data_IF_608732603439
#
_entry.id   IF_608732603439
#
_cell.length_a   1.000
_cell.length_b   1.000
_cell.length_c   1.000
_cell.angle_alpha   90.00
_cell.angle_beta   90.00
_cell.angle_gamma   90.00
#
_symmetry.space_group_name_H-M   'P 1'
#
loop_
_entity.id
_entity.type
_entity.pdbx_description
1 polymer ?
#
# COMPACT_ATOMS: atom_id res chain seq x y z
N UNK A 1 -30.97 54.67 -13.22
CA UNK A 1 -31.05 53.08 -13.21
C UNK A 1 -30.20 51.67 -13.84
N UNK A 2 -29.84 50.97 -13.55
CA UNK A 2 -28.77 50.21 -14.39
C UNK A 2 -29.39 49.02 -13.75
N UNK A 3 -30.31 47.90 -15.01
CA UNK A 3 -30.61 46.95 -15.00
C UNK A 3 -29.28 45.69 -14.68
N UNK A 4 -28.69 44.84 -14.08
CA UNK A 4 -28.14 44.54 -14.00
C UNK A 4 -28.99 42.78 -14.71
N UNK A 5 -27.96 42.92 -15.91
CA UNK A 5 -28.75 41.65 -16.73
C UNK A 5 -27.99 40.47 -15.80
N UNK A 6 -28.68 39.28 -15.29
CA UNK A 6 -28.73 37.91 -14.46
C UNK A 6 -28.41 37.24 -15.93
N UNK A 7 -27.38 36.83 -16.16
CA UNK A 7 -26.74 36.03 -17.07
C UNK A 7 -27.33 34.53 -16.43
N UNK A 8 -28.40 33.79 -16.90
CA UNK A 8 -28.90 32.82 -16.73
C UNK A 8 -28.24 31.74 -17.81
N UNK A 9 -27.05 31.11 -17.56
CA UNK A 9 -26.51 29.66 -18.22
C UNK A 9 -27.33 28.67 -18.48
N UNK A 10 -27.31 28.20 -19.58
CA UNK A 10 -27.58 27.37 -20.35
C UNK A 10 -27.95 25.91 -19.47
N UNK A 11 -29.50 25.02 -19.19
CA UNK A 11 -29.33 23.96 -18.34
C UNK A 11 -28.97 23.27 -18.88
N UNK A 12 -28.13 22.93 -20.28
CA UNK A 12 -27.30 21.94 -21.11
C UNK A 12 -26.29 22.09 -20.16
N UNK A 13 -25.57 23.42 -19.51
CA UNK A 13 -23.98 23.74 -18.80
C UNK A 13 -23.89 22.55 -17.33
N UNK A 14 -25.29 22.37 -16.53
CA UNK A 14 -25.52 21.76 -15.27
C UNK A 14 -25.63 20.73 -15.50
N UNK A 15 -26.36 20.02 -16.59
CA UNK A 15 -26.50 18.73 -17.53
C UNK A 15 -25.29 17.92 -17.34
N UNK A 16 -24.53 18.98 -18.37
CA UNK A 16 -22.90 18.37 -18.85
C UNK A 16 -21.76 18.40 -17.59
N UNK A 17 -22.30 18.84 -16.19
CA UNK A 17 -21.54 19.02 -15.14
C UNK A 17 -21.65 17.56 -14.28
N UNK A 18 -22.98 17.33 -13.97
CA UNK A 18 -23.75 16.59 -13.67
C UNK A 18 -23.13 15.17 -14.07
N UNK A 19 -23.38 15.28 -15.31
CA UNK A 19 -22.49 13.83 -16.58
C UNK A 19 -21.49 13.40 -16.30
N UNK A 20 -20.33 14.62 -16.18
CA UNK A 20 -18.93 14.48 -15.99
C UNK A 20 -19.05 13.96 -14.33
N UNK A 21 -19.78 14.51 -13.31
CA UNK A 21 -19.86 14.31 -11.90
C UNK A 21 -19.50 12.41 -11.62
N UNK A 22 -21.03 12.22 -12.75
CA UNK A 22 -21.28 10.88 -12.70
C UNK A 22 -20.37 9.66 -12.91
N UNK A 23 -20.04 10.29 -13.88
CA UNK A 23 -19.05 9.28 -14.61
C UNK A 23 -17.47 9.37 -13.62
N UNK A 24 -17.25 10.37 -12.92
CA UNK A 24 -16.07 10.78 -12.02
C UNK A 24 -16.57 9.70 -11.00
N UNK A 25 -17.44 9.90 -10.55
CA UNK A 25 -17.85 8.91 -9.11
C UNK A 25 -17.93 7.05 -9.63
N UNK A 26 -18.62 7.15 -10.80
CA UNK A 26 -18.30 5.56 -11.13
C UNK A 26 -17.46 5.16 -11.83
N UNK A 27 -15.95 6.06 -12.08
CA UNK A 27 -14.52 5.52 -11.90
C UNK A 27 -13.67 5.04 -10.78
N UNK A 28 -14.48 5.81 -9.65
CA UNK A 28 -13.70 5.28 -8.29
C UNK A 28 -14.08 4.28 -8.02
N UNK A 29 -12.61 4.27 -8.01
CA UNK A 29 -11.96 2.50 -7.75
C UNK A 29 -12.44 2.21 -6.19
N UNK A 30 -13.06 1.23 -5.62
CA UNK A 30 -13.14 1.19 -4.30
C UNK A 30 -11.62 0.10 -3.86
N UNK A 31 -10.58 1.36 -3.38
CA UNK A 31 -9.19 0.58 -2.57
C UNK A 31 -10.21 -0.34 -1.34
N UNK A 32 -9.79 -1.27 -1.74
CA UNK A 32 -10.25 -2.51 -0.68
C UNK A 32 -8.79 -2.68 0.17
N UNK A 33 -8.97 -1.97 1.44
CA UNK A 33 -7.84 -2.20 2.43
C UNK A 33 -7.64 -3.82 2.84
N UNK A 34 -6.97 -4.75 2.60
CA UNK A 34 -7.49 -6.42 2.61
C UNK A 34 -6.27 -6.22 3.99
N UNK A 35 -5.68 -5.61 4.12
CA UNK A 35 -5.27 -6.04 5.58
C UNK A 35 -5.73 -5.70 7.03
N UNK A 36 -5.71 -6.32 8.35
CA UNK A 36 -6.70 -6.09 8.98
C UNK A 36 -5.38 -6.70 10.53
N UNK A 37 -5.48 -6.39 11.53
CA UNK A 37 -5.03 -6.50 12.69
C UNK A 37 -5.72 -7.99 13.03
N UNK A 38 -4.60 -8.33 13.99
CA UNK A 38 -5.20 -10.09 14.25
C UNK A 38 -5.53 -10.90 13.32
N UNK A 39 -5.13 -10.84 11.64
CA UNK A 39 -5.65 -11.67 10.77
C UNK A 39 -5.14 -12.86 10.74
N UNK A 40 -4.50 -13.75 11.12
CA UNK A 40 -3.91 -14.91 11.99
C UNK A 40 -4.32 -15.65 13.24
N UNK A 41 -5.22 -14.67 13.82
CA UNK A 41 -5.88 -15.14 14.85
C UNK A 41 -6.47 -16.66 15.37
N UNK A 42 -7.24 -16.79 13.79
CA UNK A 42 -8.05 -18.37 13.17
C UNK A 42 -6.97 -19.35 13.29
N UNK A 43 -5.53 -18.95 13.13
CA UNK A 43 -4.96 -20.00 12.14
C UNK A 43 -3.76 -20.12 12.52
N UNK A 44 -3.41 -19.14 13.26
CA UNK A 44 -1.97 -18.98 14.19
C UNK A 44 -1.77 -17.86 15.07
N UNK A 45 -2.48 -17.96 16.09
CA UNK A 45 -3.14 -17.32 17.19
C UNK A 45 -1.70 -16.40 17.63
N UNK A 46 -0.47 -17.17 17.77
CA UNK A 46 0.52 -16.70 18.80
C UNK A 46 1.60 -16.43 17.13
N UNK A 47 1.44 -16.24 16.16
CA UNK A 47 2.00 -15.66 15.17
C UNK A 47 3.04 -14.23 15.54
N UNK A 48 2.03 -13.23 16.21
CA UNK A 48 2.75 -12.08 16.51
C UNK A 48 4.04 -12.66 17.91
N UNK A 49 3.55 -13.65 18.67
CA UNK A 49 4.44 -13.97 19.47
C UNK A 49 5.48 -14.35 19.21
N UNK A 50 5.30 -15.50 18.53
CA UNK A 50 6.48 -16.10 17.84
C UNK A 50 7.51 -15.35 17.55
N UNK A 51 7.00 -14.43 16.34
CA UNK A 51 7.82 -13.61 15.31
C UNK A 51 8.69 -12.31 16.23
N UNK A 52 8.15 -11.84 17.71
CA UNK A 52 8.54 -11.28 18.23
C UNK A 52 9.82 -11.69 18.95
N UNK A 53 9.63 -12.96 19.42
CA UNK A 53 10.45 -13.96 20.00
C UNK A 53 11.72 -14.11 19.39
N UNK A 54 11.48 -14.43 17.90
CA UNK A 54 12.44 -14.62 16.78
C UNK A 54 13.17 -13.59 17.14
N UNK A 55 12.87 -12.38 16.77
CA UNK A 55 13.46 -10.84 16.32
C UNK A 55 13.92 -10.42 17.85
N UNK A 56 14.17 -10.56 19.12
CA UNK A 56 14.01 -10.52 20.46
C UNK A 56 15.44 -11.39 20.55
N UNK A 57 15.22 -13.02 20.06
CA UNK A 57 16.43 -13.48 19.97
C UNK A 57 17.61 -12.95 19.60
N UNK A 58 17.35 -12.69 17.88
CA UNK A 58 18.52 -11.61 17.56
C UNK A 58 18.83 -10.65 17.38
N UNK A 59 18.17 -9.89 18.08
CA UNK A 59 18.66 -8.35 18.92
C UNK A 59 19.51 -8.35 19.62
N UNK A 60 19.66 -9.80 20.78
CA UNK A 60 20.43 -10.50 21.63
C UNK A 60 21.60 -10.76 21.26
N UNK A 61 21.77 -11.31 19.91
CA UNK A 61 23.20 -12.02 19.32
C UNK A 61 23.73 -10.70 18.83
N UNK A 62 22.81 -9.64 18.46
CA UNK A 62 23.17 -8.33 17.75
C UNK A 62 22.14 -7.16 17.25
N UNK A 63 22.78 -5.64 17.84
CA UNK A 63 21.77 -4.47 18.14
C UNK A 63 21.26 -4.42 16.81
N UNK A 64 22.17 -4.80 15.63
CA UNK A 64 22.13 -4.04 14.28
C UNK A 64 20.57 -4.67 13.60
N UNK A 65 19.88 -5.52 14.27
CA UNK A 65 18.97 -6.70 13.61
C UNK A 65 17.47 -5.49 13.61
N UNK A 66 17.24 -4.78 14.23
CA UNK A 66 16.67 -3.87 14.47
C UNK A 66 16.64 -2.79 13.43
N UNK A 67 17.98 -2.00 12.97
CA UNK A 67 17.83 -1.24 11.97
C UNK A 67 17.53 -2.15 10.53
N UNK A 68 18.62 -2.88 10.65
CA UNK A 68 18.40 -3.86 9.71
C UNK A 68 17.02 -4.38 9.19
N UNK A 69 16.31 -4.75 10.02
CA UNK A 69 14.95 -5.10 9.99
C UNK A 69 14.29 -4.40 8.84
N UNK A 70 14.12 -3.07 9.83
CA UNK A 70 13.11 -1.89 9.20
C UNK A 70 13.52 -1.26 7.65
N UNK A 71 14.58 -1.13 7.75
CA UNK A 71 15.17 -0.85 5.97
C UNK A 71 15.28 -1.81 5.56
N UNK A 72 15.35 -3.52 5.33
CA UNK A 72 14.82 -4.38 4.79
C UNK A 72 13.09 -4.08 4.28
N UNK A 73 12.50 -3.97 5.35
CA UNK A 73 10.80 -3.78 5.24
C UNK A 73 10.66 -2.67 4.41
N UNK A 74 11.38 -1.25 3.94
CA UNK A 74 11.53 -0.41 3.73
C UNK A 74 11.95 -0.75 2.07
N UNK A 75 12.77 -1.48 1.79
CA UNK A 75 13.26 -1.45 0.51
C UNK A 75 12.32 -2.41 -0.23
N UNK A 76 11.76 -3.32 0.59
CA UNK A 76 10.68 -4.32 -0.08
C UNK A 76 9.48 -3.58 -0.23
N UNK A 77 8.92 -2.69 0.39
CA UNK A 77 7.75 -1.91 0.25
C UNK A 77 8.19 -0.40 -0.93
N UNK A 78 9.44 -0.17 -1.18
CA UNK A 78 9.60 0.70 -2.11
C UNK A 78 10.28 0.35 -3.81
N UNK A 79 10.00 -1.00 -3.80
CA UNK A 79 10.36 -1.41 -5.07
C UNK A 79 9.01 -2.44 -5.48
N UNK A 80 8.33 -2.27 -6.21
CA UNK A 80 7.06 -2.69 -6.55
C UNK A 80 6.29 -3.25 -5.61
N UNK A 81 6.32 -3.12 -4.36
CA UNK A 81 5.28 -3.49 -2.86
C UNK A 81 5.58 -4.26 -2.25
N UNK A 82 5.39 -4.33 -0.80
CA UNK A 82 5.35 -5.13 0.19
C UNK A 82 4.96 -6.70 0.03
N UNK A 83 5.79 -7.23 -0.73
CA UNK A 83 5.39 -8.54 -1.05
C UNK A 83 6.81 -9.89 -1.14
N UNK A 84 7.34 -9.43 -0.10
CA UNK A 84 9.01 -10.01 0.29
C UNK A 84 9.52 -10.29 -0.85
N UNK A 85 9.75 -10.31 -2.14
CA UNK A 85 10.38 -10.24 -3.04
C UNK A 85 11.87 -10.39 -3.35
N UNK A 86 12.40 -9.35 -2.03
CA UNK A 86 13.70 -8.69 -2.10
C UNK A 86 14.06 -10.16 -1.43
N UNK A 87 13.91 -10.61 -0.48
CA UNK A 87 14.49 -11.73 0.14
C UNK A 87 14.35 -13.10 -0.39
N UNK A 88 14.05 -12.86 -1.65
CA UNK A 88 14.45 -14.09 -2.22
C UNK A 88 15.67 -14.56 -3.31
N UNK A 89 16.01 -15.73 -3.43
CA UNK A 89 17.43 -15.47 -3.54
C UNK A 89 17.73 -16.29 -5.22
N UNK A 90 18.78 -16.02 -6.23
CA UNK A 90 18.50 -16.29 -7.06
C UNK A 90 18.65 -17.87 -7.33
N UNK A 91 18.41 -18.28 -8.47
CA UNK A 91 18.62 -19.94 -9.15
C UNK A 91 19.54 -19.58 -10.43
N UNK A 92 19.74 -20.86 -10.79
CA UNK A 92 19.99 -20.91 -12.42
C UNK A 92 19.09 -19.89 -13.53
N UNK A 93 17.97 -20.40 -12.67
CA UNK A 93 17.49 -20.00 -14.35
C UNK A 93 16.25 -18.49 -13.80
N UNK A 94 17.08 -17.87 -13.07
CA UNK A 94 16.48 -16.34 -12.57
C UNK A 94 17.26 -15.42 -11.78
N UNK A 95 17.34 -14.64 -12.11
CA UNK A 95 18.16 -13.53 -10.64
C UNK A 95 17.15 -12.54 -10.51
N UNK A 96 17.79 -12.59 -8.66
CA UNK A 96 16.79 -12.11 -7.88
C UNK A 96 17.40 -10.50 -7.52
N UNK A 97 16.53 -9.58 -7.16
CA UNK A 97 16.21 -8.57 -6.92
C UNK A 97 17.44 -8.59 -5.90
N UNK A 98 18.38 -9.34 -5.07
CA UNK A 98 19.00 -9.13 -3.87
C UNK A 98 20.14 -8.93 -4.46
N UNK A 99 20.62 -10.05 -5.47
CA UNK A 99 21.81 -10.23 -6.27
C UNK A 99 21.83 -8.71 -7.13
N UNK A 100 20.94 -7.98 -7.37
CA UNK A 100 21.20 -6.76 -7.81
C UNK A 100 22.28 -5.53 -7.45
N UNK A 101 23.30 -5.32 -8.22
CA UNK A 101 24.39 -4.33 -7.85
C UNK A 101 24.44 -3.27 -7.76
#
# INVERSE_FOLDING_TARGET
MAAGSVSRRPPATAAAVLLVALLAAASATVCAAQLRRNYYAGVCPDVESIVRAAVTKKYRETFITVGATVHLFFHDCFVDGCDASVIVASTPNNTAEKDHR
#
